data_IF_868352938907
#
_entry.id   IF_868352938907
#
_cell.length_a   1.000
_cell.length_b   1.000
_cell.length_c   1.000
_cell.angle_alpha   90.00
_cell.angle_beta   90.00
_cell.angle_gamma   90.00
#
_symmetry.space_group_name_H-M   'P 1'
#
loop_
_entity.id
_entity.type
_entity.pdbx_description
1 polymer ?
#
# COMPACT_ATOMS: atom_id res chain seq x y z
N UNK A 1 -25.59 3.92 -1.40
CA UNK A 1 -24.89 4.14 -0.30
C UNK A 1 -24.79 3.24 0.46
N UNK A 2 -23.64 2.11 -0.25
CA UNK A 2 -22.68 0.91 0.39
C UNK A 2 -22.08 1.47 1.56
N UNK A 3 -21.87 1.52 2.55
CA UNK A 3 -20.85 1.68 3.90
C UNK A 3 -19.96 0.82 3.67
N UNK A 4 -18.77 1.66 3.28
CA UNK A 4 -17.55 0.73 3.00
C UNK A 4 -16.82 0.85 4.59
N UNK A 5 -16.71 -0.53 5.49
CA UNK A 5 -16.61 -0.59 6.32
C UNK A 5 -14.87 -0.91 6.45
N UNK A 6 -14.45 0.32 6.64
CA UNK A 6 -12.84 0.30 6.86
C UNK A 6 -12.57 -0.57 8.02
N UNK A 7 -12.55 -2.01 7.58
CA UNK A 7 -11.91 -2.80 8.77
C UNK A 7 -10.16 -3.09 9.05
N UNK A 8 -10.19 -1.91 10.18
CA UNK A 8 -8.41 -1.48 10.86
C UNK A 8 -7.65 -2.43 11.00
N UNK A 9 -6.17 -2.16 9.72
CA UNK A 9 -5.04 -2.67 10.23
C UNK A 9 -4.95 -2.40 11.38
N UNK A 10 -5.22 -3.88 12.38
CA UNK A 10 -4.98 -4.61 13.13
C UNK A 10 -3.29 -4.53 13.11
N UNK A 11 -2.35 -3.98 14.35
CA UNK A 11 -0.86 -3.43 14.34
C UNK A 11 -0.39 -4.97 14.23
N UNK A 12 1.10 -5.49 13.86
CA UNK A 12 1.58 -6.73 14.00
C UNK A 12 2.29 -6.74 15.26
N UNK A 13 1.35 -7.25 16.26
CA UNK A 13 1.63 -7.70 17.81
C UNK A 13 2.10 -9.30 17.24
N UNK A 14 3.49 -9.31 17.77
CA UNK A 14 3.85 -10.42 18.33
C UNK A 14 2.60 -11.63 18.89
N UNK A 15 2.33 -12.31 17.74
CA UNK A 15 0.82 -13.43 17.76
C UNK A 15 1.83 -14.90 18.35
N UNK A 16 0.81 -14.92 19.85
CA UNK A 16 1.46 -16.47 20.47
C UNK A 16 1.04 -17.72 18.93
N UNK A 17 2.50 -18.22 18.95
CA UNK A 17 2.55 -18.99 17.65
C UNK A 17 2.73 -20.79 18.08
N UNK A 18 2.93 -21.51 17.41
CA UNK A 18 2.75 -23.03 17.78
C UNK A 18 4.13 -23.31 18.72
N UNK A 19 5.16 -22.66 17.98
CA UNK A 19 6.29 -22.68 18.73
C UNK A 19 6.52 -21.96 20.04
N UNK A 20 5.40 -21.38 20.71
CA UNK A 20 5.65 -20.91 22.06
C UNK A 20 4.70 -21.74 23.14
N UNK A 21 4.27 -23.31 22.22
CA UNK A 21 3.44 -23.63 23.13
C UNK A 21 4.88 -24.78 24.15
N UNK A 22 4.22 -24.44 25.39
CA UNK A 22 5.08 -25.65 26.29
C UNK A 22 4.24 -26.85 26.77
N UNK A 23 4.73 -27.90 25.44
CA UNK A 23 4.39 -29.33 26.07
C UNK A 23 5.13 -30.44 26.01
N UNK A 24 5.73 -30.09 27.08
CA UNK A 24 6.77 -31.86 27.57
C UNK A 24 5.46 -32.43 28.40
N UNK A 25 5.12 -33.48 27.53
CA UNK A 25 4.23 -34.38 28.54
C UNK A 25 5.17 -35.65 28.20
N UNK A 26 5.96 -36.00 27.39
CA UNK A 26 6.26 -37.67 26.92
C UNK A 26 6.89 -38.13 27.95
N UNK A 27 7.92 -37.46 29.04
CA UNK A 27 9.13 -38.40 29.82
C UNK A 27 7.82 -38.16 31.00
N UNK A 28 6.82 -37.50 31.58
CA UNK A 28 5.62 -38.11 32.13
C UNK A 28 5.15 -39.01 32.04
N UNK A 29 4.48 -38.89 30.59
CA UNK A 29 3.76 -40.62 30.55
C UNK A 29 4.90 -41.91 30.33
N UNK A 30 6.54 -41.66 30.14
CA UNK A 30 7.37 -42.68 29.82
C UNK A 30 7.16 -43.33 31.77
N UNK A 31 7.67 -42.04 32.57
CA UNK A 31 7.95 -42.19 33.68
C UNK A 31 6.22 -43.05 34.46
N UNK A 32 5.34 -42.78 33.97
CA UNK A 32 3.95 -43.39 34.55
C UNK A 32 3.86 -44.75 33.87
N UNK A 33 4.27 -45.12 33.05
CA UNK A 33 4.37 -46.57 31.94
C UNK A 33 5.52 -47.58 32.91
N UNK A 34 6.63 -46.83 33.39
CA UNK A 34 7.52 -47.34 33.95
C UNK A 34 7.14 -47.39 35.30
N UNK A 35 6.56 -46.64 35.94
CA UNK A 35 6.12 -47.07 37.36
C UNK A 35 4.49 -47.98 37.38
N UNK A 36 3.79 -48.29 36.26
CA UNK A 36 3.10 -49.38 36.19
C UNK A 36 3.42 -50.84 35.85
N UNK A 37 4.36 -50.71 35.07
CA UNK A 37 5.13 -51.57 34.76
C UNK A 37 6.05 -52.64 35.50
N UNK A 38 6.31 -51.89 37.07
CA UNK A 38 6.89 -52.30 38.01
C UNK A 38 6.25 -53.19 38.93
N UNK A 39 6.54 -54.85 38.78
CA UNK A 39 6.11 -55.23 39.91
C UNK A 39 6.72 -55.39 41.45
N UNK A 40 5.58 -55.02 42.23
CA UNK A 40 6.12 -54.70 43.64
C UNK A 40 6.30 -55.86 44.56
N UNK A 41 7.90 -56.05 45.02
CA UNK A 41 7.97 -57.34 45.45
C UNK A 41 7.72 -56.90 47.45
N UNK A 42 6.93 -55.67 47.75
CA UNK A 42 6.61 -56.03 49.22
C UNK A 42 5.41 -54.92 49.24
N UNK A 43 4.59 -55.11 50.10
CA UNK A 43 2.81 -54.34 50.22
C UNK A 43 3.33 -52.95 51.02
N UNK A 44 4.43 -52.69 51.43
CA UNK A 44 4.48 -51.30 51.77
C UNK A 44 5.30 -50.06 50.85
N UNK A 45 5.83 -51.08 50.00
CA UNK A 45 6.64 -50.44 48.43
C UNK A 45 5.18 -50.66 47.34
N UNK A 46 4.47 -51.03 47.55
CA UNK A 46 2.91 -51.03 46.83
C UNK A 46 2.21 -50.21 46.82
N UNK A 47 1.89 -49.77 48.32
CA UNK A 47 1.16 -48.63 48.73
C UNK A 47 1.95 -46.97 47.96
N UNK A 48 2.75 -46.88 48.53
CA UNK A 48 4.50 -46.33 47.71
C UNK A 48 4.29 -45.47 46.75
N UNK A 49 4.35 -46.79 45.56
CA UNK A 49 4.61 -46.38 44.05
C UNK A 49 2.98 -46.57 44.30
N UNK A 50 2.06 -46.95 44.17
CA UNK A 50 0.83 -46.63 43.68
C UNK A 50 0.59 -45.03 44.47
N UNK A 51 0.74 -44.54 45.00
CA UNK A 51 0.58 -42.67 45.84
C UNK A 51 1.80 -42.08 44.51
N UNK A 52 3.24 -42.70 44.55
CA UNK A 52 3.69 -41.92 43.12
C UNK A 52 2.91 -41.90 41.98
N UNK A 53 2.93 -42.96 41.38
CA UNK A 53 1.71 -43.27 40.17
C UNK A 53 0.99 -41.96 39.73
N UNK A 54 -0.11 -42.15 40.92
CA UNK A 54 -1.30 -41.29 41.24
C UNK A 54 -0.63 -40.01 41.37
N UNK A 55 0.47 -39.38 41.67
CA UNK A 55 0.70 -38.39 41.98
C UNK A 55 1.00 -37.74 39.85
N UNK A 56 1.76 -38.57 39.52
CA UNK A 56 2.15 -38.44 38.30
C UNK A 56 0.82 -38.08 37.30
N UNK A 57 0.51 -38.94 37.46
CA UNK A 57 -0.87 -38.90 36.35
C UNK A 57 -1.80 -37.53 37.01
N UNK A 58 -1.87 -37.28 37.80
CA UNK A 58 -2.32 -35.88 38.50
C UNK A 58 -1.71 -34.24 37.53
N UNK A 59 -0.24 -35.08 38.02
CA UNK A 59 0.85 -34.03 36.88
C UNK A 59 0.32 -34.06 35.32
N UNK A 60 0.15 -35.26 34.79
CA UNK A 60 -0.13 -35.22 33.38
C UNK A 60 -1.52 -34.39 32.91
N UNK A 61 -2.40 -35.08 34.18
CA UNK A 61 -3.57 -33.83 34.00
C UNK A 61 -3.29 -32.59 33.64
N UNK A 62 -2.67 -31.87 34.55
CA UNK A 62 -2.47 -30.43 34.81
C UNK A 62 -1.81 -29.87 33.44
N UNK A 63 -0.88 -30.63 32.99
CA UNK A 63 0.13 -30.30 31.60
C UNK A 63 -0.79 -30.27 30.47
N UNK A 64 -2.00 -31.10 30.69
CA UNK A 64 -3.00 -31.21 29.43
C UNK A 64 -3.85 -30.39 29.45
N UNK A 65 -4.23 -29.76 30.88
CA UNK A 65 -5.20 -29.00 30.95
C UNK A 65 -4.60 -27.47 30.56
N UNK A 66 -3.37 -27.01 31.16
CA UNK A 66 -2.25 -25.89 30.50
C UNK A 66 -2.28 -26.20 28.79
N UNK A 67 -1.92 -27.11 28.27
CA UNK A 67 -1.59 -27.19 27.04
C UNK A 67 -2.77 -26.61 26.24
N UNK A 68 -4.08 -27.27 26.56
CA UNK A 68 -5.50 -26.75 26.07
C UNK A 68 -5.65 -25.56 26.78
N UNK A 69 -5.56 -24.91 27.38
CA UNK A 69 -5.37 -23.29 27.96
C UNK A 69 -4.61 -22.42 26.85
N UNK A 70 -3.72 -22.97 26.54
CA UNK A 70 -2.56 -22.26 25.74
C UNK A 70 -3.23 -22.66 24.19
N UNK A 71 -3.13 -23.35 23.70
CA UNK A 71 -3.92 -23.90 22.45
C UNK A 71 -5.37 -22.71 22.08
N UNK A 72 -6.22 -22.65 23.15
CA UNK A 72 -7.17 -21.80 23.20
C UNK A 72 -6.65 -20.04 23.12
N UNK A 73 -5.58 -19.92 23.00
CA UNK A 73 -4.60 -18.52 22.92
C UNK A 73 -4.04 -18.25 21.37
N UNK A 74 -3.95 -19.46 20.48
CA UNK A 74 -3.47 -19.23 19.69
C UNK A 74 -4.78 -18.52 18.48
N UNK A 75 -4.40 -17.89 17.55
CA UNK A 75 -4.98 -16.83 16.98
C UNK A 75 -5.60 -17.71 15.70
N UNK A 76 -7.21 -17.74 15.68
CA UNK A 76 -7.32 -18.39 13.80
C UNK A 76 -8.44 -19.53 14.60
N UNK A 77 -7.91 -19.78 15.80
CA UNK A 77 -8.99 -21.08 15.92
C UNK A 77 -10.48 -20.77 16.48
N UNK A 78 -10.63 -19.33 16.46
CA UNK A 78 -11.97 -19.44 17.08
C UNK A 78 -13.18 -19.56 15.65
N UNK A 79 -12.54 -19.20 14.95
CA UNK A 79 -13.02 -19.15 13.36
C UNK A 79 -13.35 -21.17 12.64
N UNK A 80 -14.59 -20.82 12.62
CA UNK A 80 -14.73 -22.37 11.32
C UNK A 80 -13.63 -22.63 10.16
N UNK A 81 -13.38 -23.55 10.11
CA UNK A 81 -12.43 -24.10 8.59
C UNK A 81 -13.27 -23.08 7.46
N UNK A 82 -14.41 -23.02 7.23
CA UNK A 82 -15.03 -22.23 6.45
C UNK A 82 -14.47 -20.61 6.25
N UNK A 83 -14.83 -20.16 7.18
CA UNK A 83 -14.31 -18.77 7.52
C UNK A 83 -13.19 -18.38 7.53
N UNK A 84 -11.90 -19.22 7.59
CA UNK A 84 -10.61 -19.13 8.01
C UNK A 84 -9.82 -19.28 6.12
N UNK A 85 -10.88 -20.01 5.16
CA UNK A 85 -10.70 -19.92 3.97
C UNK A 85 -11.41 -18.94 3.49
N UNK A 86 -12.37 -18.47 3.61
CA UNK A 86 -13.44 -17.16 3.40
C UNK A 86 -12.44 -16.05 3.24
N UNK A 87 -11.84 -15.36 4.83
CA UNK A 87 -10.78 -14.64 5.17
C UNK A 87 -9.65 -14.93 4.33
N UNK A 88 -9.40 -15.84 3.79
CA UNK A 88 -7.46 -15.80 3.14
C UNK A 88 -8.21 -15.70 1.65
N UNK A 89 -9.26 -16.30 1.32
CA UNK A 89 -9.39 -15.31 -0.29
C UNK A 89 -9.60 -14.05 -0.37
N UNK A 90 -10.18 -13.88 0.86
CA UNK A 90 -10.60 -12.46 0.93
C UNK A 90 -9.17 -12.05 0.98
N UNK A 91 -8.22 -11.85 1.28
CA UNK A 91 -6.77 -11.45 2.01
C UNK A 91 -6.10 -11.80 0.38
N UNK A 92 -6.09 -12.80 -0.11
CA UNK A 92 -5.28 -13.21 -1.67
C UNK A 92 -5.69 -11.97 -2.64
N UNK A 93 -7.26 -11.49 -2.56
CA UNK A 93 -8.23 -10.79 -2.99
C UNK A 93 -7.54 -9.38 -3.03
N UNK A 94 -7.42 -8.71 -1.88
CA UNK A 94 -7.04 -7.45 -1.29
C UNK A 94 -5.07 -7.12 -1.87
N UNK A 95 -4.54 -8.43 -1.53
CA UNK A 95 -2.70 -8.27 -1.55
C UNK A 95 -3.32 -8.19 -3.78
N UNK A 96 -3.81 -8.72 -4.37
CA UNK A 96 -3.77 -8.81 -5.50
C UNK A 96 -4.14 -7.36 -6.09
N UNK A 97 -5.37 -6.69 -5.42
CA UNK A 97 -5.92 -5.56 -5.65
C UNK A 97 -4.40 -4.23 -5.74
N UNK A 98 -3.99 -4.85 -4.19
CA UNK A 98 -2.95 -3.91 -4.00
C UNK A 98 -1.77 -3.74 -4.80
N UNK A 99 -1.05 -5.19 -5.18
CA UNK A 99 -0.58 -4.94 -5.96
C UNK A 99 -0.34 -4.53 -7.65
N UNK A 100 -1.56 -4.56 -8.30
CA UNK A 100 -2.31 -4.36 -9.38
C UNK A 100 -1.98 -2.62 -9.49
N UNK A 101 -2.16 -2.05 -8.04
CA UNK A 101 -2.43 -0.72 -7.86
C UNK A 101 -0.87 -0.04 -8.12
N UNK A 102 -0.53 -0.37 -6.81
CA UNK A 102 1.15 -0.27 -7.13
C UNK A 102 1.91 -0.43 -8.81
N UNK A 103 1.92 -1.41 -9.41
CA UNK A 103 2.20 -1.34 -10.68
C UNK A 103 1.59 -0.56 -11.88
N UNK A 104 0.26 -0.02 -11.48
CA UNK A 104 -0.23 1.09 -11.89
C UNK A 104 0.41 2.20 -11.94
N UNK A 105 1.03 2.19 -10.15
CA UNK A 105 1.33 3.38 -10.06
C UNK A 105 3.00 3.94 -10.25
N UNK A 106 3.55 2.72 -10.14
CA UNK A 106 4.84 2.45 -11.04
C UNK A 106 4.94 2.70 -12.65
N UNK A 107 3.89 2.59 -13.29
CA UNK A 107 4.56 2.45 -14.77
C UNK A 107 3.69 4.42 -15.14
N UNK A 108 2.54 4.49 -14.02
CA UNK A 108 2.19 6.35 -14.75
C UNK A 108 3.49 6.71 -14.19
N UNK A 109 4.11 7.02 -13.35
CA UNK A 109 5.70 7.59 -12.93
C UNK A 109 6.35 7.36 -13.58
N UNK A 110 6.80 6.21 -14.47
CA UNK A 110 8.18 5.81 -15.37
C UNK A 110 7.17 6.35 -16.50
N UNK A 111 6.30 6.87 -17.35
CA UNK A 111 5.55 7.31 -18.25
C UNK A 111 6.52 8.59 -18.06
N UNK A 112 5.97 9.37 -17.05
CA UNK A 112 5.98 11.24 -16.35
C UNK A 112 7.67 10.95 -16.19
N UNK A 113 8.16 10.36 -15.94
CA UNK A 113 9.89 10.58 -15.88
C UNK A 113 10.28 10.08 -16.85
N UNK A 114 10.42 9.10 -17.77
CA UNK A 114 10.70 8.95 -19.12
C UNK A 114 10.35 10.71 -19.99
N UNK A 115 9.07 10.89 -20.19
CA UNK A 115 8.78 12.01 -21.14
C UNK A 115 9.35 13.34 -20.31
N UNK A 116 9.60 13.74 -19.01
CA UNK A 116 10.45 14.84 -18.06
C UNK A 116 11.52 14.78 -18.54
N UNK A 117 12.07 13.16 -18.30
CA UNK A 117 13.61 13.39 -18.35
C UNK A 117 14.09 13.16 -20.18
N UNK A 118 12.82 12.96 -20.82
CA UNK A 118 13.81 12.98 -22.29
C UNK A 118 13.62 14.60 -22.59
N UNK A 119 12.37 15.15 -22.72
CA UNK A 119 12.37 16.64 -22.79
C UNK A 119 13.01 17.72 -21.46
N UNK A 120 13.55 17.56 -20.83
CA UNK A 120 14.56 17.68 -19.80
C UNK A 120 16.32 17.60 -20.07
N UNK A 121 16.32 16.72 -20.95
CA UNK A 121 17.31 16.13 -21.25
C UNK A 121 18.07 16.86 -23.07
N UNK A 122 16.37 17.04 -23.76
CA UNK A 122 16.89 18.24 -24.93
C UNK A 122 17.24 19.17 -24.60
N UNK A 123 18.88 19.22 -24.64
CA UNK A 123 19.42 20.45 -24.14
C UNK A 123 19.13 22.15 -24.12
N UNK A 124 18.43 21.97 -25.10
CA UNK A 124 17.24 23.30 -25.65
C UNK A 124 16.58 23.82 -24.22
N UNK A 125 15.28 22.98 -23.85
CA UNK A 125 14.71 22.79 -22.58
C UNK A 125 15.79 22.73 -21.65
N UNK A 126 16.50 22.19 -21.18
CA UNK A 126 17.28 22.41 -19.83
C UNK A 126 18.16 23.86 -19.68
N UNK A 127 18.29 24.09 -20.82
CA UNK A 127 19.21 25.88 -20.80
C UNK A 127 18.36 26.86 -21.27
N UNK A 128 16.98 26.50 -21.34
CA UNK A 128 16.28 27.84 -21.52
C UNK A 128 15.18 28.08 -19.74
N UNK A 129 14.98 26.40 -19.45
CA UNK A 129 14.60 25.94 -17.90
C UNK A 129 16.12 27.11 -16.61
N UNK A 130 17.16 26.62 -17.23
CA UNK A 130 18.14 26.84 -16.19
C UNK A 130 18.31 28.46 -16.45
N UNK A 131 18.42 29.01 -17.81
CA UNK A 131 18.56 30.67 -18.14
C UNK A 131 17.08 31.40 -17.13
N UNK A 132 16.00 30.66 -17.14
CA UNK A 132 14.85 31.49 -16.64
C UNK A 132 14.66 31.46 -15.00
N UNK A 133 15.46 29.93 -14.17
CA UNK A 133 15.32 29.65 -12.78
C UNK A 133 16.33 30.68 -11.90
N UNK A 134 17.60 31.14 -12.94
CA UNK A 134 18.62 32.21 -12.49
C UNK A 134 18.35 33.29 -12.69
N UNK A 135 17.43 33.76 -13.24
CA UNK A 135 16.39 35.36 -13.23
C UNK A 135 15.63 35.36 -12.89
N UNK A 136 15.47 35.84 -11.56
CA UNK A 136 14.55 35.52 -11.10
C UNK A 136 13.18 36.80 -11.41
N UNK A 137 14.20 38.01 -11.55
CA UNK A 137 13.27 39.12 -11.92
C UNK A 137 12.60 38.96 -13.69
N UNK A 138 13.07 37.78 -14.07
CA UNK A 138 12.62 37.47 -15.85
C UNK A 138 11.03 36.47 -15.30
N UNK A 139 11.42 35.83 -14.36
CA UNK A 139 10.13 34.94 -14.00
C UNK A 139 9.45 35.63 -13.48
N UNK A 140 9.35 36.69 -12.84
CA UNK A 140 8.07 37.65 -12.44
C UNK A 140 8.23 38.38 -13.19
N UNK A 141 8.39 39.04 -14.30
CA UNK A 141 7.61 39.45 -15.19
C UNK A 141 7.60 39.20 -16.31
N UNK A 142 7.65 37.88 -16.44
CA UNK A 142 7.14 36.70 -17.24
C UNK A 142 5.77 36.50 -16.76
N UNK A 143 5.69 35.62 -15.38
CA UNK A 143 4.48 36.05 -14.83
C UNK A 143 3.48 36.81 -15.03
N UNK A 144 3.61 37.90 -15.00
CA UNK A 144 2.81 39.17 -14.94
C UNK A 144 2.64 39.24 -16.67
N UNK A 145 3.04 38.74 -17.51
CA UNK A 145 2.66 38.65 -19.12
C UNK A 145 1.72 37.99 -19.53
N UNK A 146 0.62 38.59 -20.19
CA UNK A 146 -0.27 38.17 -20.43
C UNK A 146 -0.67 36.99 -21.28
N UNK A 147 0.88 36.38 -21.80
CA UNK A 147 0.64 34.99 -22.88
C UNK A 147 0.59 34.24 -21.35
N UNK A 148 1.49 34.21 -20.36
CA UNK A 148 1.73 33.57 -19.65
C UNK A 148 0.28 33.06 -18.55
N UNK A 149 -0.24 34.61 -18.21
CA UNK A 149 -1.39 34.52 -17.66
C UNK A 149 -2.41 33.79 -18.10
N UNK A 150 -2.60 33.54 -19.64
CA UNK A 150 -3.50 32.44 -20.45
C UNK A 150 -2.95 31.57 -20.41
N UNK A 151 -1.63 30.57 -20.52
CA UNK A 151 -1.26 29.80 -20.73
C UNK A 151 -1.84 29.28 -19.08
N UNK A 152 -1.24 29.82 -18.01
CA UNK A 152 -1.83 29.68 -16.75
C UNK A 152 -3.56 29.18 -16.00
N UNK A 153 -4.10 29.99 -17.22
CA UNK A 153 -5.63 29.51 -16.93
C UNK A 153 -6.30 28.48 -18.02
N UNK A 154 -5.20 28.23 -18.96
CA UNK A 154 -5.77 26.76 -19.75
C UNK A 154 -5.07 25.83 -19.12
N UNK A 155 -3.67 25.71 -18.25
CA UNK A 155 -3.49 24.53 -17.04
C UNK A 155 -4.68 24.37 -16.15
N UNK A 156 -4.92 25.70 -15.47
CA UNK A 156 -6.13 25.34 -14.67
C UNK A 156 -7.17 24.96 -15.23
N UNK A 157 -7.62 25.30 -16.30
CA UNK A 157 -8.74 24.66 -17.07
C UNK A 157 -8.70 23.26 -17.31
N UNK A 158 -7.72 22.99 -17.51
CA UNK A 158 -7.45 21.33 -18.21
C UNK A 158 -7.40 20.59 -16.90
N UNK A 159 -6.77 21.01 -15.45
CA UNK A 159 -6.33 20.17 -14.54
C UNK A 159 -8.19 20.60 -13.90
N UNK A 160 -8.83 21.21 -13.89
CA UNK A 160 -10.24 21.99 -13.63
C UNK A 160 -10.82 20.84 -14.07
N UNK A 161 -10.49 20.25 -15.02
CA UNK A 161 -11.60 19.10 -16.46
C UNK A 161 -11.29 18.39 -16.16
N UNK A 162 -10.18 17.19 -15.42
CA UNK A 162 -9.79 16.16 -15.20
C UNK A 162 -10.77 15.79 -13.52
N UNK A 163 -11.70 14.82 -14.26
CA UNK A 163 -12.39 14.37 -12.94
C UNK A 163 -11.38 13.68 -11.85
N UNK A 164 -11.60 14.31 -10.63
CA UNK A 164 -11.31 13.09 -9.49
C UNK A 164 -12.04 11.75 -9.95
N UNK A 165 -11.32 10.63 -10.04
CA UNK A 165 -11.97 9.39 -10.00
C UNK A 165 -10.71 8.45 -9.12
N UNK A 166 -11.17 8.13 -8.18
CA UNK A 166 -10.36 7.47 -7.59
C UNK A 166 -8.40 7.50 -7.08
N UNK A 167 -8.47 9.12 -6.78
CA UNK A 167 -7.40 10.28 -6.71
C UNK A 167 -6.28 9.81 -7.70
N UNK A 168 -6.69 9.69 -8.81
CA UNK A 168 -5.87 9.58 -9.41
C UNK A 168 -6.75 11.16 -10.75
N UNK A 169 -5.62 12.03 -11.28
CA UNK A 169 -6.33 12.88 -12.70
C UNK A 169 -5.82 12.35 -13.44
N UNK A 170 -7.13 12.14 -14.12
CA UNK A 170 -7.37 11.30 -15.73
C UNK A 170 -7.34 12.24 -16.29
N UNK A 171 -6.65 12.62 -17.36
CA UNK A 171 -6.65 13.91 -18.37
C UNK A 171 -8.02 12.92 -19.24
N UNK A 172 -9.05 13.70 -19.07
CA UNK A 172 -9.98 13.15 -20.57
C UNK A 172 -9.59 13.09 -21.81
N UNK A 173 -10.36 12.68 -22.67
CA UNK A 173 -9.71 11.71 -24.32
C UNK A 173 -8.29 12.83 -24.96
N UNK A 174 -7.03 12.18 -24.72
CA UNK A 174 -5.91 12.57 -25.33
C UNK A 174 -6.47 13.38 -27.11
N UNK A 175 -7.57 13.29 -27.56
CA UNK A 175 -7.73 13.70 -28.67
C UNK A 175 -8.58 15.20 -28.35
N UNK A 176 -9.50 15.27 -27.09
CA UNK A 176 -9.60 16.99 -26.71
C UNK A 176 -9.03 17.67 -26.35
N UNK A 177 -8.03 17.39 -25.63
CA UNK A 177 -6.86 18.44 -25.27
C UNK A 177 -6.10 18.64 -26.03
N UNK A 178 -5.83 17.55 -27.21
CA UNK A 178 -5.32 18.23 -28.70
C UNK A 178 -6.39 19.32 -29.25
N UNK A 179 -6.82 19.18 -29.71
CA UNK A 179 -8.18 20.50 -29.97
C UNK A 179 -7.84 21.15 -29.07
N UNK A 180 -8.02 21.51 -28.19
CA UNK A 180 -7.88 22.62 -26.88
C UNK A 180 -6.61 23.67 -27.49
N UNK A 181 -5.39 22.54 -27.54
CA UNK A 181 -4.40 22.65 -27.89
C UNK A 181 -3.91 23.76 -29.17
N UNK A 182 -4.88 22.87 -29.86
CA UNK A 182 -4.43 23.49 -31.63
C UNK A 182 -5.48 24.64 -31.50
N UNK A 183 -6.61 25.27 -31.12
CA UNK A 183 -7.54 25.90 -31.06
C UNK A 183 -6.50 27.18 -30.27
N UNK A 184 -6.18 27.31 -29.37
CA UNK A 184 -5.40 28.05 -28.53
C UNK A 184 -3.83 28.32 -29.31
N UNK A 185 -3.27 27.37 -30.23
CA UNK A 185 -2.23 28.06 -30.74
C UNK A 185 -2.42 28.71 -31.92
N UNK A 186 -3.74 28.80 -33.11
CA UNK A 186 -4.18 29.30 -33.57
C UNK A 186 -4.37 30.37 -33.31
N UNK A 187 -5.51 30.93 -32.21
CA UNK A 187 -5.83 32.29 -31.37
C UNK A 187 -4.41 32.83 -30.93
N UNK A 188 -3.09 32.49 -30.33
CA UNK A 188 -2.05 33.11 -29.84
C UNK A 188 -1.19 33.26 -31.38
N UNK A 189 -1.69 32.67 -32.70
CA UNK A 189 -0.81 33.41 -33.83
C UNK A 189 -1.63 34.33 -34.56
N UNK A 190 -2.45 34.35 -34.32
CA UNK A 190 -3.23 35.49 -34.70
C UNK A 190 -3.28 36.73 -34.78
N UNK A 191 -3.30 36.68 -32.96
CA UNK A 191 -2.35 37.74 -31.67
C UNK A 191 -1.40 38.55 -32.36
N UNK A 192 -0.82 37.40 -32.60
CA UNK A 192 0.66 37.87 -32.84
C UNK A 192 0.98 38.61 -34.10
N UNK A 193 0.17 37.76 -35.16
CA UNK A 193 -0.40 38.60 -36.51
C UNK A 193 -0.63 40.46 -36.57
N UNK A 194 -1.60 40.42 -35.80
CA UNK A 194 -2.10 41.97 -35.16
C UNK A 194 -1.12 42.99 -34.25
N UNK A 195 -0.59 42.39 -33.62
CA UNK A 195 0.76 43.02 -33.08
C UNK A 195 1.53 43.64 -33.83
N UNK A 196 2.29 42.51 -34.71
CA UNK A 196 3.12 42.78 -35.67
C UNK A 196 2.88 43.73 -36.42
N UNK A 197 1.63 43.80 -37.54
CA UNK A 197 1.27 44.79 -38.19
C UNK A 197 0.42 46.26 -37.64
N UNK A 198 0.16 46.35 -36.14
CA UNK A 198 -0.03 47.84 -35.57
C UNK A 198 1.78 48.11 -35.19
N UNK A 199 2.83 47.10 -35.33
CA UNK A 199 4.29 47.79 -35.09
C UNK A 199 4.99 48.40 -36.14
N UNK A 200 4.39 47.66 -37.32
CA UNK A 200 4.35 48.16 -38.66
C UNK A 200 3.94 49.53 -39.06
N UNK A 201 2.53 49.91 -38.65
CA UNK A 201 1.99 51.04 -38.62
C UNK A 201 2.19 52.00 -37.45
N UNK A 202 2.98 51.62 -36.17
CA UNK A 202 3.81 53.00 -35.53
C UNK A 202 5.38 52.87 -36.35
N UNK A 203 5.93 52.48 -36.97
CA UNK A 203 7.12 52.49 -37.65
C UNK A 203 7.41 53.29 -39.65
N UNK A 204 5.60 53.31 -39.45
CA UNK A 204 5.58 54.03 -40.95
C UNK A 204 5.57 55.62 -40.29
N UNK A 205 5.09 56.34 -39.25
CA UNK A 205 4.72 57.45 -39.01
C UNK A 205 6.37 58.41 -38.51
#
# INVERSE_FOLDING_TARGET
METSELTEESPIRSSFTVDDLDIEILPLIYDILRSVEKDPHDTTQKAKESQDTSHKILELQKKLDSARAQIKRLPGIEYSKEEQLQKLETLRKQLRLKRELLLKYRNMCTFEQIVLKKLFNMGIIRFLMQYLMNNEQLINKLADSKPIRQSAKLVVYLFSQTGKINNVYKLKSPAEALQILKNFANNMKNELKQVREKKKHYLSK
#
